data_IF_484619598273
#
_entry.id   IF_484619598273
#
_cell.length_a   1.000
_cell.length_b   1.000
_cell.length_c   1.000
_cell.angle_alpha   90.00
_cell.angle_beta   90.00
_cell.angle_gamma   90.00
#
_symmetry.space_group_name_H-M   'P 1'
#
loop_
_entity.id
_entity.type
_entity.pdbx_description
1 polymer ?
#
# COMPACT_ATOMS: atom_id res chain seq x y z
N UNK A 1 11.71 -23.22 -16.08
CA UNK A 1 11.70 -22.01 -15.05
C UNK A 1 10.25 -21.33 -14.14
N UNK A 2 9.49 -21.04 -15.50
CA UNK A 2 8.21 -20.14 -15.12
C UNK A 2 7.61 -21.05 -14.30
N UNK A 3 7.33 -22.34 -14.71
CA UNK A 3 6.15 -22.73 -13.88
C UNK A 3 6.53 -23.40 -12.55
N UNK A 4 7.76 -23.40 -11.99
CA UNK A 4 8.28 -23.39 -10.73
C UNK A 4 7.87 -22.35 -10.12
N UNK A 5 8.45 -21.04 -10.99
CA UNK A 5 8.12 -19.57 -10.23
C UNK A 5 6.45 -19.80 -9.69
N UNK A 6 5.81 -19.84 -11.16
CA UNK A 6 4.52 -20.02 -10.53
C UNK A 6 3.92 -21.15 -9.12
N UNK A 7 4.19 -22.07 -9.36
CA UNK A 7 3.96 -23.36 -8.11
C UNK A 7 4.72 -22.71 -6.81
N UNK A 8 6.18 -22.16 -6.51
CA UNK A 8 6.41 -21.63 -5.33
C UNK A 8 5.54 -21.29 -4.31
N UNK A 9 5.22 -21.93 -2.52
CA UNK A 9 4.62 -20.76 -1.99
C UNK A 9 5.19 -19.09 -2.17
N UNK A 10 4.64 -18.07 -2.26
CA UNK A 10 5.13 -16.65 -2.03
C UNK A 10 4.54 -16.06 -0.89
N UNK A 11 5.13 -14.94 -0.43
CA UNK A 11 4.27 -13.50 0.37
C UNK A 11 4.29 -12.52 -0.47
N UNK A 12 3.36 -11.70 -0.44
CA UNK A 12 3.44 -10.64 -0.81
C UNK A 12 3.20 -9.81 0.43
N UNK A 13 4.31 -8.42 0.58
CA UNK A 13 4.38 -7.99 1.77
C UNK A 13 4.50 -6.16 1.15
N UNK A 14 4.29 -5.73 -0.02
CA UNK A 14 3.86 -4.25 -0.63
C UNK A 14 3.16 -4.45 -1.49
N UNK A 15 2.10 -4.18 -1.59
CA UNK A 15 0.82 -4.20 -2.82
C UNK A 15 -0.19 -3.42 -2.11
N UNK A 16 -0.26 -1.87 -3.00
CA UNK A 16 -1.31 -0.98 -2.96
C UNK A 16 -2.91 -2.08 -3.38
N UNK A 17 -3.64 -1.92 -2.50
CA UNK A 17 -5.21 -3.09 -3.00
C UNK A 17 -5.80 -1.96 -3.91
N UNK A 18 -5.65 -0.65 -3.98
CA UNK A 18 -6.39 0.18 -5.26
C UNK A 18 -5.49 0.20 -6.30
N UNK A 19 -3.87 -0.14 -6.67
CA UNK A 19 -3.77 -0.42 -7.70
C UNK A 19 -3.91 -2.21 -8.17
N UNK A 20 -4.26 -2.58 -7.46
CA UNK A 20 -4.65 -4.00 -8.25
C UNK A 20 -6.03 -4.01 -9.28
N UNK A 21 -6.55 -2.87 -8.88
CA UNK A 21 -7.66 -3.31 -9.78
C UNK A 21 -7.42 -2.65 -11.51
N UNK A 22 -7.64 -3.93 -11.93
CA UNK A 22 -7.90 -4.16 -13.51
C UNK A 22 -8.98 -3.27 -14.15
N UNK A 23 -8.40 -2.83 -15.88
CA UNK A 23 -9.94 -1.93 -16.32
C UNK A 23 -11.30 -2.40 -16.13
N UNK A 24 -11.24 -3.62 -16.40
CA UNK A 24 -12.96 -3.78 -16.36
C UNK A 24 -13.31 -3.54 -15.12
N UNK A 25 -12.68 -4.02 -14.20
CA UNK A 25 -13.06 -3.73 -12.68
C UNK A 25 -13.71 -2.40 -12.63
N UNK A 26 -12.40 -1.49 -12.57
CA UNK A 26 -12.48 -0.01 -12.56
C UNK A 26 -13.67 0.42 -13.39
N UNK A 27 -13.62 -0.02 -14.79
CA UNK A 27 -15.12 0.23 -15.26
C UNK A 27 -16.48 -0.37 -14.54
N UNK A 28 -16.40 -1.45 -13.95
CA UNK A 28 -17.95 -2.10 -13.71
C UNK A 28 -18.17 -1.38 -12.17
N UNK A 29 -17.04 -0.79 -11.63
CA UNK A 29 -17.46 -0.25 -10.39
C UNK A 29 -17.94 1.27 -10.83
N UNK A 30 -17.45 1.87 -12.14
CA UNK A 30 -17.72 3.37 -12.30
C UNK A 30 -19.26 3.42 -13.10
N UNK A 31 -19.60 2.48 -13.75
CA UNK A 31 -21.68 1.83 -14.29
C UNK A 31 -22.20 1.75 -12.78
N UNK A 32 -21.61 1.06 -12.20
CA UNK A 32 -22.37 0.27 -10.67
C UNK A 32 -22.46 1.31 -10.11
N UNK A 33 -21.67 2.81 -9.46
CA UNK A 33 -21.62 3.82 -9.17
C UNK A 33 -21.58 5.28 -9.92
N UNK A 34 -22.38 5.31 -10.94
CA UNK A 34 -22.44 6.19 -12.06
C UNK A 34 -21.75 7.11 -11.86
N UNK A 35 -19.93 7.14 -12.07
CA UNK A 35 -19.14 8.00 -12.13
C UNK A 35 -18.73 7.63 -13.40
N UNK A 36 -18.51 9.02 -14.21
CA UNK A 36 -17.94 9.49 -15.79
C UNK A 36 -16.72 9.09 -15.35
N UNK A 37 -16.29 8.17 -16.04
CA UNK A 37 -14.78 8.01 -16.64
C UNK A 37 -13.89 8.60 -17.74
N UNK A 38 -12.97 9.40 -17.90
CA UNK A 38 -12.33 9.62 -18.80
C UNK A 38 -11.83 9.24 -20.13
N UNK A 39 -12.98 7.93 -20.16
CA UNK A 39 -12.54 6.51 -21.26
C UNK A 39 -13.97 6.18 -21.80
N UNK A 40 -13.92 6.15 -23.21
CA UNK A 40 -15.22 6.36 -23.72
C UNK A 40 -15.50 4.02 -24.04
N UNK A 41 -14.77 3.08 -23.32
CA UNK A 41 -14.83 2.05 -23.55
C UNK A 41 -13.76 1.50 -22.72
N UNK A 42 -13.98 0.47 -22.15
CA UNK A 42 -13.14 -0.84 -21.49
C UNK A 42 -11.94 -0.96 -22.15
N UNK A 43 -11.68 -0.84 -23.56
CA UNK A 43 -10.79 -1.33 -24.62
C UNK A 43 -10.03 0.29 -24.43
N UNK A 44 -10.57 0.88 -24.10
CA UNK A 44 -9.90 2.19 -24.08
C UNK A 44 -9.21 3.10 -22.80
N UNK A 45 -9.84 1.95 -21.82
CA UNK A 45 -9.16 2.33 -20.37
C UNK A 45 -7.83 1.30 -20.25
N UNK A 46 -8.24 0.15 -21.04
CA UNK A 46 -7.09 -1.05 -20.53
C UNK A 46 -5.62 -0.56 -21.46
N UNK A 47 -5.71 0.33 -22.55
CA UNK A 47 -4.66 0.85 -23.44
C UNK A 47 -4.24 1.59 -22.48
N UNK A 48 -4.94 2.40 -21.82
CA UNK A 48 -4.33 3.53 -20.73
C UNK A 48 -3.12 3.12 -19.48
N UNK A 49 -3.42 1.82 -19.00
CA UNK A 49 -2.96 1.31 -18.13
C UNK A 49 -1.12 1.09 -18.93
N UNK A 50 -0.73 1.81 -19.36
CA UNK A 50 0.54 1.92 -19.92
C UNK A 50 1.31 3.23 -19.58
N UNK A 51 2.48 3.68 -18.64
CA UNK A 51 2.82 4.84 -17.93
C UNK A 51 3.95 4.85 -18.18
N UNK A 52 4.63 6.27 -18.51
CA UNK A 52 5.91 6.70 -18.63
C UNK A 52 6.12 6.60 -17.44
N UNK A 53 5.94 7.56 -16.35
CA UNK A 53 6.71 7.81 -15.22
C UNK A 53 5.17 7.97 -13.78
N UNK A 54 5.91 7.75 -12.72
CA UNK A 54 4.76 7.96 -11.50
C UNK A 54 3.88 8.92 -11.71
N UNK A 55 3.83 9.89 -12.11
CA UNK A 55 2.71 10.59 -12.62
C UNK A 55 1.68 10.40 -12.92
N UNK A 56 1.67 9.63 -14.25
CA UNK A 56 0.64 9.23 -14.79
C UNK A 56 0.03 7.73 -14.28
N UNK A 57 1.04 7.09 -13.66
CA UNK A 57 0.36 5.87 -12.30
C UNK A 57 -0.58 6.67 -11.73
N UNK A 58 -0.09 7.59 -10.86
CA UNK A 58 -1.11 7.83 -9.94
C UNK A 58 -2.13 8.82 -10.36
N UNK A 59 -1.94 9.42 -11.45
CA UNK A 59 -3.48 9.69 -11.88
C UNK A 59 -4.36 8.59 -12.23
N UNK A 60 -3.87 7.09 -13.16
CA UNK A 60 -4.89 6.44 -13.06
C UNK A 60 -5.35 5.60 -11.24
N UNK A 61 -4.08 5.71 -10.60
CA UNK A 61 -4.37 4.78 -9.46
C UNK A 61 -5.58 6.16 -8.74
N UNK A 62 -5.75 7.27 -8.72
CA UNK A 62 -6.78 8.35 -7.98
C UNK A 62 -7.92 7.99 -9.22
N UNK A 63 -7.89 7.66 -10.36
CA UNK A 63 -9.31 6.96 -11.03
C UNK A 63 -10.18 5.86 -9.92
N UNK A 64 -8.85 4.91 -9.87
CA UNK A 64 -9.58 3.79 -9.33
C UNK A 64 -10.05 4.55 -7.72
N UNK A 65 -9.22 5.01 -6.85
CA UNK A 65 -9.57 5.56 -5.83
C UNK A 65 -11.20 5.90 -5.98
N UNK A 66 -11.57 6.68 -6.94
CA UNK A 66 -12.50 7.58 -6.81
C UNK A 66 -14.25 6.38 -7.23
N UNK A 67 -14.05 5.59 -8.06
CA UNK A 67 -15.37 4.65 -8.40
C UNK A 67 -15.39 3.74 -7.30
N UNK A 68 -14.43 3.43 -6.45
CA UNK A 68 -15.05 3.09 -5.08
C UNK A 68 -15.62 4.00 -3.98
N UNK A 69 -17.13 3.56 -3.65
CA UNK A 69 -17.87 4.34 -2.97
C UNK A 69 -18.60 3.95 -1.97
N UNK A 70 -18.46 2.11 -2.18
CA UNK A 70 -19.31 1.75 -0.77
C UNK A 70 -18.22 0.56 -0.33
N UNK A 71 -18.47 0.10 0.81
CA UNK A 71 -17.54 -0.63 1.59
C UNK A 71 -17.63 -2.30 0.92
N UNK A 72 -18.56 -2.40 0.29
CA UNK A 72 -18.81 -3.70 -0.74
C UNK A 72 -17.77 -3.43 -1.97
N UNK A 73 -17.69 -2.06 -2.74
CA UNK A 73 -16.47 -1.86 -3.76
C UNK A 73 -15.78 -2.22 -3.32
N UNK A 74 -15.14 -1.83 -2.42
CA UNK A 74 -13.49 -2.10 -1.45
C UNK A 74 -13.68 -3.43 -1.11
N UNK A 75 -14.33 -4.01 -0.46
CA UNK A 75 -14.15 -5.26 -0.64
C UNK A 75 -14.29 -5.97 -1.57
N UNK A 76 -15.33 -6.15 -2.63
CA UNK A 76 -14.64 -6.96 -4.04
C UNK A 76 -13.39 -7.02 -4.92
N UNK A 77 -12.92 -5.63 -4.69
CA UNK A 77 -11.46 -5.26 -5.27
C UNK A 77 -10.35 -6.32 -4.29
N UNK A 78 -10.54 -5.97 -2.79
CA UNK A 78 -9.96 -7.05 -2.71
C UNK A 78 -10.06 -8.56 -2.86
N UNK A 79 -10.94 -8.95 -3.08
CA UNK A 79 -11.45 -10.27 -3.01
C UNK A 79 -10.59 -10.77 -4.66
N UNK A 80 -11.13 -10.15 -5.76
CA UNK A 80 -10.39 -10.06 -7.02
C UNK A 80 -9.20 -10.11 -7.06
N UNK A 81 -7.98 -9.31 -6.47
CA UNK A 81 -7.00 -9.40 -6.20
C UNK A 81 -6.26 -10.89 -5.05
N UNK A 82 -7.14 -11.03 -3.76
CA UNK A 82 -6.90 -12.58 -3.39
C UNK A 82 -7.15 -13.45 -4.20
N UNK A 83 -8.28 -13.43 -5.13
CA UNK A 83 -8.61 -14.65 -6.00
C UNK A 83 -7.01 -14.78 -7.16
N UNK A 84 -6.61 -13.62 -7.67
CA UNK A 84 -5.36 -13.41 -8.42
C UNK A 84 -3.92 -13.88 -7.40
N UNK A 85 -4.07 -13.26 -6.21
CA UNK A 85 -2.85 -14.27 -5.19
C UNK A 85 -3.06 -16.28 -5.17
N UNK A 86 -3.91 -16.62 -4.97
CA UNK A 86 -4.29 -18.05 -5.35
C UNK A 86 -4.41 -18.53 -5.83
N UNK A 87 -4.29 -17.61 -7.62
CA UNK A 87 -3.77 -18.43 -8.45
C UNK A 87 -2.31 -18.58 -8.52
N UNK A 88 -1.51 -17.37 -8.19
CA UNK A 88 -0.07 -17.32 -8.07
C UNK A 88 0.59 -18.11 -7.15
N UNK A 89 -0.31 -18.63 -6.22
CA UNK A 89 0.44 -19.14 -5.16
C UNK A 89 1.00 -18.50 -3.84
N UNK A 90 0.42 -17.18 -3.53
CA UNK A 90 0.79 -16.23 -2.59
C UNK A 90 0.02 -16.96 -1.38
N UNK A 91 0.53 -17.20 -0.39
CA UNK A 91 -0.09 -17.47 0.84
C UNK A 91 -0.51 -16.60 2.18
N UNK A 92 0.03 -15.33 2.02
CA UNK A 92 0.25 -14.02 2.87
C UNK A 92 0.38 -13.66 2.29
N UNK A 93 -0.11 -12.21 2.12
CA UNK A 93 -0.21 -11.01 1.78
C UNK A 93 -0.54 -9.73 2.72
N UNK A 94 0.37 -8.64 2.76
CA UNK A 94 0.14 -7.55 3.92
C UNK A 94 -0.22 -6.27 2.47
N UNK A 95 -1.45 -5.60 2.82
CA UNK A 95 -1.91 -4.72 2.02
C UNK A 95 -1.56 -3.01 2.19
N UNK A 96 -1.47 -2.29 1.18
CA UNK A 96 -1.65 -0.85 1.65
C UNK A 96 -2.75 -0.29 1.15
N UNK A 97 -3.58 0.89 1.90
CA UNK A 97 -4.13 1.55 1.23
C UNK A 97 -4.39 2.92 2.03
N UNK A 98 -4.43 3.70 1.20
CA UNK A 98 -4.32 5.36 1.73
C UNK A 98 -5.78 6.50 2.39
N UNK A 99 -6.12 5.15 3.51
CA UNK A 99 -6.79 5.82 4.37
C UNK A 99 -7.49 7.26 4.06
N UNK A 100 -6.06 7.67 4.52
CA UNK A 100 -6.53 9.66 4.07
C UNK A 100 -7.17 9.89 2.69
N UNK A 101 -7.28 9.71 1.46
CA UNK A 101 -7.93 9.57 0.04
C UNK A 101 -9.26 9.67 0.92
N UNK A 102 -10.02 8.40 1.10
CA UNK A 102 -11.28 8.33 1.41
C UNK A 102 -11.86 8.94 2.43
N UNK A 103 -11.16 9.52 3.24
CA UNK A 103 -11.76 10.62 4.38
C UNK A 103 -11.89 11.88 3.49
N UNK A 104 -10.62 11.81 2.70
CA UNK A 104 -10.69 13.53 2.23
C UNK A 104 -12.40 13.17 1.12
N UNK A 105 -12.55 12.54 0.92
CA UNK A 105 -13.95 11.79 0.22
C UNK A 105 -15.28 12.09 1.04
N UNK A 106 -14.91 12.16 2.11
CA UNK A 106 -16.05 12.49 3.46
C UNK A 106 -16.56 10.97 3.56
N UNK A 107 -15.59 10.06 3.31
CA UNK A 107 -16.01 8.43 4.48
C UNK A 107 -15.02 8.29 5.57
N UNK A 108 -15.46 7.62 6.47
CA UNK A 108 -14.59 7.50 7.74
C UNK A 108 -13.43 6.40 7.83
N UNK A 109 -12.79 6.35 8.22
CA UNK A 109 -11.41 5.58 8.30
C UNK A 109 -12.18 3.89 8.27
N UNK A 110 -13.09 3.70 9.51
CA UNK A 110 -14.02 2.49 8.95
C UNK A 110 -14.38 1.99 8.15
N UNK A 111 -15.10 2.66 7.77
CA UNK A 111 -15.05 2.22 5.81
C UNK A 111 -14.53 1.37 4.75
N UNK A 112 -13.21 2.23 5.21
CA UNK A 112 -11.44 1.11 4.77
C UNK A 112 -11.45 0.49 5.16
N UNK A 113 -10.82 0.58 6.54
CA UNK A 113 -10.29 -0.44 7.35
C UNK A 113 -11.05 -1.81 7.73
N UNK A 114 -12.76 -1.83 7.87
CA UNK A 114 -13.72 -2.51 7.67
C UNK A 114 -14.18 -3.48 6.65
N UNK A 115 -14.37 -3.12 5.24
CA UNK A 115 -13.95 -3.60 4.32
C UNK A 115 -12.87 -4.89 3.54
N UNK A 116 -11.77 -3.72 3.82
CA UNK A 116 -10.41 -4.63 4.08
C UNK A 116 -9.83 -5.79 4.88
N UNK A 117 -10.76 -5.37 6.35
CA UNK A 117 -10.53 -7.01 7.12
C UNK A 117 -11.70 -7.78 7.18
N UNK A 118 -13.04 -7.70 6.16
CA UNK A 118 -13.67 -8.44 6.23
C UNK A 118 -13.35 -8.85 4.90
N UNK A 119 -13.20 -8.73 3.82
CA UNK A 119 -11.86 -9.18 2.57
C UNK A 119 -11.50 -10.35 2.85
N UNK A 120 -10.35 -9.86 3.68
CA UNK A 120 -9.51 -10.77 4.78
C UNK A 120 -9.34 -11.79 5.42
N UNK A 121 -10.69 -11.61 6.04
CA UNK A 121 -11.41 -12.79 6.75
C UNK A 121 -12.43 -13.98 5.96
N UNK A 122 -12.46 -13.48 4.93
CA UNK A 122 -13.36 -14.07 3.24
C UNK A 122 -12.22 -15.11 2.65
N UNK A 123 -11.28 -14.14 2.70
CA UNK A 123 -9.95 -15.23 1.82
C UNK A 123 -9.63 -15.96 2.63
N UNK A 124 -9.06 -15.80 3.97
CA UNK A 124 -8.75 -16.93 4.43
C UNK A 124 -9.89 -18.10 4.89
N UNK A 125 -10.84 -18.15 4.59
CA UNK A 125 -11.90 -18.96 4.78
C UNK A 125 -11.77 -19.88 3.41
N UNK A 126 -11.69 -18.91 1.95
CA UNK A 126 -12.24 -19.34 0.71
C UNK A 126 -10.55 -19.43 0.15
N UNK A 127 -9.41 -19.21 0.26
CA UNK A 127 -8.30 -19.50 -0.35
C UNK A 127 -6.72 -19.87 0.49
N UNK A 128 -7.38 -19.82 1.96
CA UNK A 128 -6.10 -20.09 2.97
C UNK A 128 -5.27 -19.00 2.94
N UNK A 129 -5.61 -17.74 2.42
CA UNK A 129 -5.36 -16.88 2.41
C UNK A 129 -4.72 -15.98 4.02
N UNK A 130 -3.13 -15.85 4.52
CA UNK A 130 -3.56 -14.78 5.77
C UNK A 130 -2.89 -13.31 5.30
N UNK A 131 -3.14 -12.63 6.29
CA UNK A 131 -2.69 -11.54 6.17
C UNK A 131 -3.43 -10.10 6.81
N UNK A 132 -3.44 -8.99 6.47
CA UNK A 132 -4.02 -7.67 6.87
C UNK A 132 -3.49 -6.41 5.96
N UNK A 133 -4.34 -5.42 6.76
CA UNK A 133 -3.94 -4.08 5.84
C UNK A 133 -2.90 -3.52 7.02
N UNK A 134 -2.47 -2.40 5.84
CA UNK A 134 -1.48 -1.34 6.57
C UNK A 134 -1.40 -0.26 5.95
N UNK A 135 -2.31 0.53 6.73
CA UNK A 135 -2.27 1.69 6.14
C UNK A 135 -1.48 3.08 6.06
N UNK A 136 -1.06 3.76 4.99
CA UNK A 136 0.54 4.65 5.29
C UNK A 136 -0.69 6.56 5.11
N UNK A 137 0.59 6.88 6.34
CA UNK A 137 0.36 7.97 6.05
C UNK A 137 1.46 8.92 4.68
N UNK A 138 0.08 9.80 3.83
CA UNK A 138 0.94 10.23 3.11
C UNK A 138 1.75 11.77 3.49
N UNK A 139 2.97 11.40 3.23
CA UNK A 139 4.11 12.30 3.36
C UNK A 139 3.98 13.83 3.36
N UNK A 140 3.33 13.99 1.84
CA UNK A 140 3.63 15.23 1.21
C UNK A 140 2.37 16.13 2.08
N UNK A 141 1.23 15.75 2.56
CA UNK A 141 0.54 16.56 3.84
C UNK A 141 1.04 16.89 4.76
N UNK A 142 2.45 16.25 5.22
CA UNK A 142 3.39 16.71 6.70
C UNK A 142 2.35 15.86 7.76
N UNK A 143 3.24 16.30 9.01
CA UNK A 143 3.49 15.53 10.13
C UNK A 143 2.26 16.01 10.75
N UNK A 144 1.47 17.27 10.75
CA UNK A 144 0.15 17.58 11.66
C UNK A 144 -1.01 16.48 10.82
N UNK A 145 -0.96 16.32 9.64
CA UNK A 145 -2.17 15.45 9.33
C UNK A 145 -2.05 14.07 9.34
N UNK A 146 -0.56 13.57 9.67
CA UNK A 146 -0.38 11.87 10.01
C UNK A 146 -0.55 11.94 11.55
N UNK A 147 -0.76 12.94 12.68
CA UNK A 147 -1.08 12.63 13.63
C UNK A 147 -2.47 12.80 13.56
N UNK A 148 -3.90 13.50 13.22
CA UNK A 148 -4.99 13.23 13.04
C UNK A 148 -5.16 11.92 12.23
N UNK A 149 -4.53 11.55 11.38
CA UNK A 149 -4.61 10.42 10.63
C UNK A 149 -4.73 9.02 11.56
N UNK A 150 -3.44 8.72 12.37
CA UNK A 150 -2.85 8.18 13.63
C UNK A 150 -4.14 8.14 14.59
N UNK A 151 -4.98 9.49 15.02
CA UNK A 151 -6.11 9.12 16.11
C UNK A 151 -7.58 8.25 15.27
N UNK A 152 -7.36 8.32 13.72
CA UNK A 152 -8.69 7.99 13.06
C UNK A 152 -8.20 6.39 13.02
N UNK A 153 -6.91 6.25 13.18
CA UNK A 153 -6.83 4.44 13.00
C UNK A 153 -6.50 3.90 14.62
N UNK A 154 -6.00 4.70 15.36
CA UNK A 154 -6.02 3.70 16.43
C UNK A 154 -7.18 3.03 17.15
N UNK A 155 -8.71 3.59 16.92
CA UNK A 155 -9.69 2.54 17.27
C UNK A 155 -9.51 1.06 17.01
N UNK A 156 -8.99 0.74 15.57
CA UNK A 156 -8.74 -0.41 15.03
C UNK A 156 -7.73 -0.88 14.89
N UNK A 157 -6.71 -0.49 15.76
CA UNK A 157 -5.37 -1.17 15.76
C UNK A 157 -5.17 -2.44 15.81
N UNK A 158 -6.17 -3.41 16.03
CA UNK A 158 -6.29 -4.78 16.09
C UNK A 158 -6.32 -5.41 14.71
N UNK A 159 -7.04 -4.68 13.67
CA UNK A 159 -7.38 -5.35 12.63
C UNK A 159 -5.90 -4.49 11.83
N UNK A 160 -5.01 -4.29 12.11
CA UNK A 160 -3.68 -3.46 11.53
C UNK A 160 -2.51 -4.29 11.48
N UNK A 161 -1.71 -4.44 10.54
CA UNK A 161 -0.42 -5.29 10.84
C UNK A 161 0.51 -4.29 11.13
N UNK A 162 0.46 -3.40 10.32
CA UNK A 162 1.57 -1.96 10.31
C UNK A 162 0.78 -1.08 9.66
N UNK A 163 1.70 0.59 10.17
CA UNK A 163 1.59 1.32 9.53
C UNK A 163 2.98 1.92 8.63
N UNK A 164 2.59 2.46 7.65
CA UNK A 164 3.46 3.09 6.52
C UNK A 164 3.43 4.25 6.76
N UNK A 165 4.75 4.91 5.60
CA UNK A 165 4.80 5.94 4.88
C UNK A 165 4.92 6.14 3.78
N UNK A 166 4.31 6.82 2.82
CA UNK A 166 3.65 6.23 1.56
C UNK A 166 3.75 8.07 0.57
N UNK A 167 3.86 7.66 -0.47
CA UNK A 167 3.61 8.64 -1.94
C UNK A 167 4.73 9.30 -1.78
N UNK A 168 4.50 10.57 -2.24
CA UNK A 168 5.90 11.62 -2.65
C UNK A 168 7.03 11.85 -2.31
N UNK A 169 7.73 11.28 -2.46
CA UNK A 169 9.33 10.50 -1.36
C UNK A 169 10.34 11.63 -1.27
N UNK A 170 10.39 11.99 -2.49
CA UNK A 170 11.69 13.55 -2.39
C UNK A 170 11.39 14.79 -1.87
N UNK A 171 11.81 15.34 -1.09
CA UNK A 171 11.46 16.85 0.11
C UNK A 171 10.66 16.51 1.19
N UNK A 172 10.35 15.06 1.37
CA UNK A 172 9.51 14.78 2.62
C UNK A 172 10.02 13.67 3.62
N UNK A 173 11.31 13.89 4.42
CA UNK A 173 12.14 12.52 4.78
C UNK A 173 11.82 12.02 5.78
N UNK A 174 11.96 10.85 6.08
CA UNK A 174 11.08 10.11 7.35
C UNK A 174 11.12 10.60 8.51
N UNK A 175 12.45 11.50 8.59
CA UNK A 175 12.67 12.35 10.01
C UNK A 175 11.91 13.16 10.38
N UNK A 176 10.59 13.68 9.46
CA UNK A 176 9.59 14.32 9.86
C UNK A 176 8.58 14.33 10.26
N UNK A 177 8.93 12.73 10.56
CA UNK A 177 7.33 11.87 11.15
C UNK A 177 7.95 10.87 12.26
N UNK A 178 9.23 11.67 12.90
CA UNK A 178 9.53 10.73 13.84
C UNK A 178 8.94 10.45 14.99
N UNK A 179 8.19 11.78 15.58
CA UNK A 179 7.36 11.63 16.91
C UNK A 179 6.07 10.68 16.36
N UNK A 180 5.29 11.27 15.26
CA UNK A 180 4.13 10.32 15.19
C UNK A 180 4.40 9.02 14.91
N UNK A 181 6.00 8.61 14.22
CA UNK A 181 5.63 7.15 14.26
C UNK A 181 6.49 6.37 15.84
N UNK A 182 7.03 7.22 16.64
CA UNK A 182 6.91 7.03 18.05
C UNK A 182 5.32 6.85 18.51
N UNK A 183 4.78 7.57 18.34
CA UNK A 183 3.41 7.32 18.79
C UNK A 183 2.87 5.62 18.55
N UNK A 184 3.18 5.53 16.75
CA UNK A 184 2.51 3.97 16.03
C UNK A 184 3.33 3.07 17.52
N UNK A 185 4.89 3.42 17.39
CA UNK A 185 5.11 2.21 18.15
C UNK A 185 4.66 1.99 19.98
N UNK A 186 4.38 3.00 20.29
CA UNK A 186 3.96 3.12 21.61
C UNK A 186 2.64 2.25 21.74
N UNK A 187 1.64 2.39 20.71
CA UNK A 187 1.08 1.80 20.38
C UNK A 187 0.88 0.21 20.24
N UNK A 188 2.23 -0.22 19.93
CA UNK A 188 2.58 -2.21 19.32
C UNK A 188 2.34 -1.83 18.45
N UNK A 189 2.02 -1.13 17.48
CA UNK A 189 1.91 -1.04 15.75
C UNK A 189 2.96 -1.38 15.31
N UNK A 190 3.22 -2.56 14.42
CA UNK A 190 4.81 -2.23 13.55
C UNK A 190 4.77 -0.85 12.54
N UNK A 191 6.09 -0.35 11.64
CA UNK A 191 6.09 -0.17 11.17
C UNK A 191 6.96 -0.30 9.94
N UNK A 192 6.26 0.31 9.07
CA UNK A 192 7.61 0.33 7.81
C UNK A 192 7.27 1.52 6.79
N UNK A 193 8.11 1.46 6.30
CA UNK A 193 8.25 2.91 5.48
C UNK A 193 8.81 2.91 3.30
N UNK A 194 7.81 3.09 2.56
CA UNK A 194 8.94 3.71 1.13
C UNK A 194 10.11 4.99 1.70
N UNK A 195 11.43 4.26 1.16
CA UNK A 195 12.41 4.33 1.41
C UNK A 195 13.69 4.44 -0.16
N UNK A 196 14.26 5.34 -0.39
CA UNK A 196 15.14 4.71 -1.29
C UNK A 196 14.63 4.40 -2.63
N UNK A 197 13.18 4.86 -2.81
CA UNK A 197 13.03 4.50 -4.39
C UNK A 197 13.16 5.67 -5.34
N UNK A 198 12.76 7.07 -5.20
CA UNK A 198 13.45 8.11 -5.80
C UNK A 198 14.20 8.95 -4.87
N UNK A 199 13.92 9.07 -3.71
CA UNK A 199 15.48 9.92 -2.25
C UNK A 199 16.38 8.89 -2.56
N UNK A 200 17.50 9.75 -1.96
CA UNK A 200 18.70 9.16 -1.80
C UNK A 200 18.84 8.25 -0.36
N UNK A 201 19.75 7.20 -0.53
CA UNK A 201 20.50 6.50 0.41
C UNK A 201 20.01 7.26 1.84
N UNK A 202 20.06 8.37 1.89
CA UNK A 202 20.09 8.83 3.36
C UNK A 202 19.06 9.28 3.72
N UNK A 203 17.63 8.89 3.12
CA UNK A 203 16.19 8.49 3.24
C UNK A 203 16.27 7.39 4.36
N UNK A 204 16.92 5.91 3.41
CA UNK A 204 16.78 4.67 4.08
C UNK A 204 17.18 4.80 5.61
N UNK A 205 18.28 5.32 5.42
CA UNK A 205 18.69 5.95 7.18
C UNK A 205 18.22 6.66 7.94
N UNK A 206 17.05 7.45 7.25
CA UNK A 206 16.36 8.37 8.33
C UNK A 206 15.10 7.42 8.55
N UNK A 207 14.33 6.27 7.87
CA UNK A 207 13.77 5.18 7.82
C UNK A 207 14.25 4.33 8.93
N UNK A 208 15.31 4.00 9.20
CA UNK A 208 16.01 2.94 10.42
C UNK A 208 16.04 4.15 11.15
N UNK A 209 16.60 4.63 11.30
CA UNK A 209 17.12 5.96 12.67
C UNK A 209 16.23 6.42 13.15
N UNK A 210 15.83 7.21 12.63
CA UNK A 210 14.12 8.26 13.37
C UNK A 210 13.21 7.49 13.31
N UNK A 211 12.59 6.74 12.73
CA UNK A 211 11.24 6.60 12.28
C UNK A 211 11.04 4.68 13.00
N UNK A 212 12.75 4.22 12.94
CA UNK A 212 12.17 2.54 13.38
C UNK A 212 12.06 1.95 12.70
N UNK A 213 11.62 2.09 11.71
CA UNK A 213 10.55 0.62 10.67
C UNK A 213 11.68 -1.00 11.20
N UNK A 214 10.10 -1.29 10.82
CA UNK A 214 10.46 -3.12 10.64
C UNK A 214 10.90 -3.81 9.80
N UNK A 215 10.68 -2.60 8.62
CA UNK A 215 11.64 -3.27 6.73
C UNK A 215 10.94 -2.06 6.29
N UNK A 216 11.64 -1.74 4.72
CA UNK A 216 11.76 -0.79 4.03
C UNK A 216 11.03 -1.32 2.79
N UNK A 217 10.06 -0.77 2.16
CA UNK A 217 9.66 -0.43 1.25
C UNK A 217 10.14 -0.13 0.21
N UNK A 218 10.58 -0.50 -1.00
CA UNK A 218 11.51 -0.50 -2.26
C UNK A 218 13.41 -0.81 -1.62
N UNK A 219 13.56 0.50 -1.45
CA UNK A 219 15.25 0.33 -0.88
C UNK A 219 15.80 0.09 -1.83
N UNK A 220 15.49 0.60 -3.31
CA UNK A 220 16.92 0.55 -4.16
C UNK A 220 17.98 0.97 -4.53
N UNK A 221 17.90 2.70 -4.28
CA UNK A 221 18.61 3.26 -4.09
C UNK A 221 19.70 3.21 -2.93
N UNK A 222 19.50 2.00 -2.14
CA UNK A 222 20.65 1.57 -0.98
C UNK A 222 21.82 1.61 -1.88
N UNK A 223 22.32 1.07 -3.09
CA UNK A 223 23.09 0.53 -3.75
C UNK A 223 23.98 2.46 -3.68
N UNK A 224 23.59 3.01 -3.49
CA UNK A 224 24.24 4.19 -3.59
C UNK A 224 25.29 4.37 -2.06
N UNK A 225 25.44 3.85 -1.38
CA UNK A 225 25.98 3.50 0.00
C UNK A 225 26.51 2.02 0.61
N UNK A 226 27.64 2.01 -0.03
CA UNK A 226 27.95 0.44 0.90
C UNK A 226 27.85 0.59 2.03
N UNK A 227 28.13 1.02 2.94
CA UNK A 227 28.01 0.79 4.50
C UNK A 227 26.12 0.79 4.66
N UNK A 228 25.47 0.92 4.13
CA UNK A 228 23.72 0.82 3.98
C UNK A 228 23.63 -0.27 3.71
N UNK A 229 24.47 -1.12 2.40
CA UNK A 229 24.29 -2.26 2.00
C UNK A 229 24.39 -3.23 3.07
N UNK A 230 26.31 -3.28 3.42
CA UNK A 230 26.66 -3.86 4.79
C UNK A 230 25.72 -3.78 6.01
N UNK A 231 25.15 -2.59 6.15
CA UNK A 231 24.36 -2.94 7.32
C UNK A 231 22.87 -3.54 6.90
N UNK A 232 22.22 -3.13 6.11
CA UNK A 232 21.30 -3.92 5.67
C UNK A 232 21.38 -5.50 5.89
N UNK A 233 21.84 -5.71 5.44
CA UNK A 233 22.77 -7.03 5.19
C UNK A 233 23.36 -7.80 6.68
N UNK A 234 23.71 -6.94 7.25
CA UNK A 234 23.77 -7.38 8.53
C UNK A 234 22.80 -7.92 9.39
N UNK A 235 21.96 -7.12 9.67
CA UNK A 235 20.45 -6.72 10.30
C UNK A 235 19.70 -7.01 9.63
N UNK A 236 19.50 -7.70 8.48
CA UNK A 236 18.57 -9.15 8.02
C UNK A 236 17.22 -7.91 7.73
N UNK A 237 17.40 -6.56 7.21
CA UNK A 237 16.09 -5.66 7.36
C UNK A 237 15.69 -5.99 5.88
N UNK A 238 14.35 -6.73 5.74
CA UNK A 238 13.69 -6.86 4.70
C UNK A 238 13.66 -5.62 3.46
N UNK A 239 13.75 -5.83 2.62
CA UNK A 239 13.66 -4.68 1.15
C UNK A 239 12.09 -5.17 0.58
N UNK A 240 11.77 -4.79 0.27
CA UNK A 240 10.25 -4.88 -0.86
C UNK A 240 10.74 -4.55 -2.02
N UNK A 241 11.09 -4.92 -2.60
CA UNK A 241 11.36 -4.13 -4.03
C UNK A 241 10.42 -4.89 -5.00
N UNK A 242 10.07 -4.07 -5.78
CA UNK A 242 8.71 -3.98 -7.27
C UNK A 242 9.81 -4.23 -8.21
N UNK A 243 9.84 -4.66 -8.99
CA UNK A 243 10.68 -4.68 -10.25
C UNK A 243 10.03 -3.91 -11.44
N UNK A 244 8.99 -4.02 -11.37
CA UNK A 244 8.08 -3.93 -12.79
C UNK A 244 7.51 -2.26 -12.62
#
# INVERSE_FOLDING_TARGET
>A
MIEFIRQMPKVELHMHVEGSMEAEMLWQLAEKNNYQLPYNSVAALSQAYKFHNLTEFIEMYMLGTRVIQSEQDLHDVCMRYFKKCHQQNIRHTEVHCDIRTYVDYGYSAGFVINAIYDAFTDAKKLYGITGGLMPCFLRHLGNEVAQKDLELLLPYKDKLTAIGLSAIEVGYPPSLFKDTFKKVRDAGIKVIAHAGEEAPASYIWSAINDIKVDRIDHGIKCLQDNKLVDYLADKQIPLTVCPY
#
